data_IF_157140891439
#
_entry.id   IF_157140891439
#
_cell.length_a   1.000
_cell.length_b   1.000
_cell.length_c   1.000
_cell.angle_alpha   90.00
_cell.angle_beta   90.00
_cell.angle_gamma   90.00
#
_symmetry.space_group_name_H-M   'P 1'
#
loop_
_entity.id
_entity.type
_entity.pdbx_description
1 polymer ?
#
# COMPACT_ATOMS: atom_id res chain seq x y z
N UNK A 1 -83.39 3.98 -23.52
CA UNK A 1 -82.48 3.13 -22.85
C UNK A 1 -80.86 3.67 -23.29
N UNK A 2 -80.49 4.25 -22.10
CA UNK A 2 -79.15 4.99 -21.95
C UNK A 2 -77.85 4.44 -21.77
N UNK A 3 -77.40 3.77 -22.84
CA UNK A 3 -75.72 3.13 -22.33
C UNK A 3 -74.94 3.81 -21.74
N UNK A 4 -74.33 3.91 -20.43
CA UNK A 4 -73.14 4.56 -19.87
C UNK A 4 -71.80 3.77 -19.98
N UNK A 5 -71.10 4.31 -21.00
CA UNK A 5 -69.61 3.37 -21.08
C UNK A 5 -68.62 4.32 -19.92
N UNK A 6 -68.21 3.59 -19.21
CA UNK A 6 -67.29 3.26 -18.35
C UNK A 6 -65.54 3.39 -18.53
N UNK A 7 -65.44 4.68 -19.27
CA UNK A 7 -63.76 4.45 -19.34
C UNK A 7 -62.95 4.27 -18.09
N UNK A 8 -62.30 2.89 -18.15
CA UNK A 8 -60.95 2.74 -17.45
C UNK A 8 -60.02 3.41 -17.71
N UNK A 9 -59.25 4.13 -16.95
CA UNK A 9 -58.10 4.91 -17.13
C UNK A 9 -57.04 3.88 -15.98
N UNK A 10 -56.18 2.96 -17.37
CA UNK A 10 -55.02 2.29 -16.39
C UNK A 10 -53.89 3.54 -16.43
N UNK A 11 -53.46 3.77 -15.25
CA UNK A 11 -52.54 4.18 -14.75
C UNK A 11 -51.29 3.23 -14.71
N UNK A 12 -50.24 3.78 -16.02
CA UNK A 12 -49.13 2.89 -15.80
C UNK A 12 -47.87 3.65 -15.10
N UNK A 13 -48.01 2.96 -14.00
CA UNK A 13 -46.64 3.47 -12.91
C UNK A 13 -45.36 3.32 -13.87
N UNK A 14 -44.75 4.11 -14.41
CA UNK A 14 -43.40 3.99 -14.77
C UNK A 14 -42.68 3.99 -13.59
N UNK A 15 -42.04 2.70 -13.19
CA UNK A 15 -40.71 2.07 -12.13
C UNK A 15 -39.55 2.89 -13.08
N UNK A 16 -39.25 4.56 -12.69
CA UNK A 16 -37.81 4.77 -13.07
C UNK A 16 -36.70 3.49 -12.29
N UNK A 17 -35.61 2.73 -13.22
CA UNK A 17 -34.84 2.04 -12.91
C UNK A 17 -33.65 2.88 -11.82
N UNK A 18 -33.67 2.91 -10.24
CA UNK A 18 -32.63 3.90 -9.55
C UNK A 18 -31.46 3.41 -9.84
N UNK A 19 -31.01 3.91 -10.55
CA UNK A 19 -29.36 3.92 -11.00
C UNK A 19 -28.50 3.71 -9.50
N UNK A 20 -28.19 2.23 -9.73
CA UNK A 20 -27.53 1.78 -8.44
C UNK A 20 -25.93 2.24 -8.33
N UNK A 21 -25.86 2.91 -7.76
CA UNK A 21 -24.16 4.01 -7.45
C UNK A 21 -23.23 2.87 -7.25
N UNK A 22 -22.24 2.91 -8.63
CA UNK A 22 -21.40 1.82 -8.78
C UNK A 22 -20.73 1.46 -7.13
N UNK A 23 -20.48 0.25 -6.95
CA UNK A 23 -19.87 0.13 -5.66
C UNK A 23 -18.35 0.66 -5.62
N UNK A 24 -18.01 1.47 -4.59
CA UNK A 24 -16.35 1.44 -4.32
C UNK A 24 -15.73 0.82 -4.62
N UNK A 25 -14.49 0.38 -4.88
CA UNK A 25 -13.74 -0.76 -4.84
C UNK A 25 -12.89 -0.99 -3.47
N UNK A 26 -12.65 -2.17 -2.97
CA UNK A 26 -12.36 -2.55 -1.69
C UNK A 26 -11.01 -1.96 -1.93
N UNK A 27 -10.41 -1.25 -0.66
CA UNK A 27 -8.45 -0.79 -0.86
C UNK A 27 -8.26 -1.66 0.39
N UNK A 28 -7.15 -2.24 -0.16
CA UNK A 28 -6.24 -2.98 0.46
C UNK A 28 -5.13 -2.48 0.63
N UNK A 29 -4.93 -2.31 1.80
CA UNK A 29 -3.44 -1.70 2.49
C UNK A 29 -1.85 -2.77 2.99
N UNK A 30 -1.11 -2.45 2.57
CA UNK A 30 0.23 -3.44 2.72
C UNK A 30 0.75 -2.84 3.70
N UNK A 31 1.55 -2.74 4.87
CA UNK A 31 2.72 -2.22 5.48
C UNK A 31 3.99 -3.16 4.93
N UNK A 32 4.88 -1.51 5.24
CA UNK A 32 6.14 -2.02 5.20
C UNK A 32 7.55 -2.69 5.72
N UNK A 33 8.47 -2.50 5.53
CA UNK A 33 9.67 -3.15 6.54
C UNK A 33 9.17 -2.50 7.79
N UNK A 34 9.85 -2.83 8.81
CA UNK A 34 9.56 -2.39 10.54
C UNK A 34 8.51 -2.16 11.21
N UNK A 35 7.36 -2.13 10.38
CA UNK A 35 5.90 -1.89 10.72
C UNK A 35 4.97 -3.62 10.93
N UNK A 36 4.15 -3.15 11.25
CA UNK A 36 2.95 -4.21 11.00
C UNK A 36 1.24 -2.83 10.78
N UNK A 37 -0.04 -3.55 10.38
CA UNK A 37 -1.23 -3.17 9.93
C UNK A 37 -1.24 -2.31 11.02
N UNK A 38 -1.41 -1.92 12.19
CA UNK A 38 -1.19 -0.90 12.85
C UNK A 38 -1.45 0.66 12.47
N UNK A 39 -0.48 0.76 11.88
CA UNK A 39 0.09 1.76 11.02
C UNK A 39 -0.86 2.56 10.44
N UNK A 40 -2.13 1.49 9.75
CA UNK A 40 -3.16 1.97 9.27
C UNK A 40 -4.14 3.09 9.71
N UNK A 41 -4.37 2.64 10.52
CA UNK A 41 -5.96 2.99 11.89
C UNK A 41 -6.34 4.49 11.26
N UNK A 42 -5.30 5.76 11.08
CA UNK A 42 -6.09 6.74 10.87
C UNK A 42 -6.28 6.93 9.63
N UNK A 43 -6.27 6.19 8.59
CA UNK A 43 -6.39 6.08 6.84
C UNK A 43 -7.27 5.26 6.76
N UNK A 44 -7.43 4.34 7.45
CA UNK A 44 -8.25 3.79 7.13
C UNK A 44 -10.15 3.82 7.85
N UNK A 45 -9.68 4.78 9.02
CA UNK A 45 -10.81 5.32 9.70
C UNK A 45 -11.45 6.59 8.55
N UNK A 46 -10.25 7.18 7.84
CA UNK A 46 -10.87 8.34 6.85
C UNK A 46 -11.31 7.29 5.49
N UNK A 47 -11.02 6.41 5.49
CA UNK A 47 -11.34 6.08 3.82
C UNK A 47 -12.79 5.31 4.18
N UNK A 48 -13.25 4.72 5.15
CA UNK A 48 -14.13 3.92 5.46
C UNK A 48 -15.18 5.24 6.04
N UNK A 49 -14.92 6.44 6.47
CA UNK A 49 -16.28 7.55 6.60
C UNK A 49 -16.53 8.05 5.31
N UNK A 50 -15.47 7.60 4.27
CA UNK A 50 -15.73 7.77 3.11
C UNK A 50 -16.67 6.96 2.29
N UNK A 51 -16.44 5.67 2.84
CA UNK A 51 -17.63 4.61 2.01
C UNK A 51 -16.75 3.74 1.67
N UNK A 52 -15.70 3.40 1.69
CA UNK A 52 -14.82 2.34 0.71
C UNK A 52 -14.77 1.46 1.87
N UNK A 53 -14.55 -0.07 1.44
CA UNK A 53 -14.30 -0.82 2.40
C UNK A 53 -12.74 -0.79 2.13
N UNK A 54 -12.42 -1.28 3.72
CA UNK A 54 -11.00 -1.32 3.69
C UNK A 54 -10.44 -2.67 4.51
N UNK A 55 -9.61 -2.76 3.70
CA UNK A 55 -8.42 -4.21 4.78
C UNK A 55 -7.42 -4.15 5.17
N UNK A 56 -6.49 -3.64 6.24
CA UNK A 56 -5.29 -3.58 6.15
C UNK A 56 -4.31 -5.21 6.60
N UNK A 57 -3.79 -5.41 5.69
CA UNK A 57 -2.83 -6.79 6.06
C UNK A 57 -1.77 -6.43 6.93
N UNK A 58 -1.74 -7.48 7.60
CA UNK A 58 -0.51 -7.77 8.75
C UNK A 58 0.17 -8.92 8.43
N UNK A 59 1.38 -8.64 7.36
CA UNK A 59 2.20 -9.90 6.76
C UNK A 59 2.77 -10.66 8.21
N UNK A 60 3.18 -11.46 7.90
CA UNK A 60 3.07 -12.54 8.46
C UNK A 60 5.17 -12.54 9.63
N UNK A 61 5.09 -12.85 10.51
CA UNK A 61 6.41 -12.16 11.29
C UNK A 61 6.37 -10.78 12.66
N UNK A 62 4.90 -10.76 12.66
CA UNK A 62 4.62 -9.58 13.34
C UNK A 62 3.90 -10.28 14.71
N UNK A 63 4.25 -9.20 15.86
CA UNK A 63 3.55 -9.38 16.89
C UNK A 63 2.08 -9.89 16.97
N UNK A 64 0.93 -9.61 16.05
CA UNK A 64 -0.06 -9.78 16.04
C UNK A 64 -0.20 -10.98 14.78
N UNK A 65 1.06 -11.40 14.08
CA UNK A 65 0.94 -12.31 12.88
C UNK A 65 2.37 -13.07 13.43
N UNK A 66 2.34 -13.87 14.45
CA UNK A 66 4.04 -14.12 14.99
C UNK A 66 4.86 -15.73 13.87
N UNK A 67 5.27 -15.47 13.46
CA UNK A 67 6.43 -16.28 12.50
C UNK A 67 7.86 -16.50 12.68
N UNK A 68 8.38 -17.67 12.95
CA UNK A 68 9.84 -17.34 13.20
C UNK A 68 10.52 -17.03 11.96
N UNK A 69 11.56 -16.07 11.98
CA UNK A 69 12.31 -15.29 10.67
C UNK A 69 12.41 -16.32 9.88
N UNK A 70 12.95 -17.09 9.85
CA UNK A 70 13.47 -18.35 8.97
C UNK A 70 12.36 -18.68 8.45
N UNK A 71 11.16 -18.62 8.38
CA UNK A 71 9.90 -19.43 8.24
C UNK A 71 9.28 -18.67 7.08
N UNK A 72 9.77 -16.93 7.39
CA UNK A 72 9.18 -15.29 6.45
C UNK A 72 9.78 -15.66 5.07
N UNK A 73 8.65 -15.52 4.00
CA UNK A 73 9.42 -15.53 2.92
C UNK A 73 8.96 -14.46 2.04
N UNK A 74 9.18 -13.60 1.01
CA UNK A 74 8.66 -12.86 0.13
C UNK A 74 7.26 -13.58 -0.51
N UNK A 75 7.64 -15.00 -0.97
CA UNK A 75 6.10 -15.78 -1.34
C UNK A 75 5.30 -15.72 -0.59
N UNK A 76 5.70 -15.95 0.83
CA UNK A 76 4.12 -15.77 1.95
C UNK A 76 3.47 -14.56 2.09
N UNK A 77 4.87 -12.93 1.87
CA UNK A 77 4.09 -12.28 1.92
C UNK A 77 3.35 -11.96 0.96
N UNK A 78 3.38 -11.98 0.00
CA UNK A 78 2.26 -12.14 -1.73
C UNK A 78 0.99 -12.88 -1.12
N UNK A 79 1.26 -14.28 -0.77
CA UNK A 79 0.52 -15.14 -0.83
C UNK A 79 -0.65 -14.93 0.05
N UNK A 80 -0.01 -14.27 1.26
CA UNK A 80 -0.97 -13.34 2.60
C UNK A 80 -1.83 -12.68 1.50
N UNK A 81 -1.00 -11.59 0.89
CA UNK A 81 -2.22 -10.59 0.74
C UNK A 81 -3.53 -10.81 -0.45
N UNK A 82 -2.74 -12.20 -1.32
CA UNK A 82 -3.60 -12.59 -2.52
C UNK A 82 -5.03 -13.40 -1.57
N UNK A 83 -4.64 -13.73 -0.41
CA UNK A 83 -5.90 -14.00 0.76
C UNK A 83 -6.79 -13.32 0.82
N UNK A 84 -5.87 -12.22 1.14
CA UNK A 84 -7.10 -10.67 1.93
C UNK A 84 -8.00 -10.62 0.74
N UNK A 85 -7.19 -10.14 -1.12
CA UNK A 85 -7.83 -10.30 -1.94
C UNK A 85 -9.34 -11.21 -2.42
N UNK A 86 -9.02 -12.34 -1.73
CA UNK A 86 -9.74 -13.28 -2.55
C UNK A 86 -10.90 -12.88 -1.71
N UNK A 87 -10.91 -12.51 -0.42
CA UNK A 87 -12.22 -12.15 0.42
C UNK A 87 -12.88 -10.72 -0.28
N UNK A 88 -12.07 -10.25 -1.22
CA UNK A 88 -13.04 -8.85 -1.87
C UNK A 88 -13.80 -8.89 -2.48
N UNK A 89 -14.61 -8.42 -3.27
CA UNK A 89 -15.51 -8.37 -4.03
C UNK A 89 -14.96 -7.48 -5.15
N UNK A 90 -14.73 -7.94 -6.29
CA UNK A 90 -14.35 -7.57 -7.80
C UNK A 90 -12.62 -7.25 -7.19
N UNK A 91 -12.14 -6.05 -8.54
CA UNK A 91 -11.33 -5.78 -8.26
C UNK A 91 -10.65 -4.81 -7.13
N UNK A 92 -9.59 -4.97 -6.44
CA UNK A 92 -9.36 -4.15 -5.34
C UNK A 92 -8.21 -2.83 -5.54
N UNK A 93 -8.22 -1.78 -5.40
CA UNK A 93 -7.22 -1.06 -4.79
C UNK A 93 -6.11 -1.29 -4.04
N UNK A 94 -4.77 -1.67 -4.62
CA UNK A 94 -3.59 -2.15 -3.33
C UNK A 94 -2.82 -1.14 -3.31
N UNK A 95 -2.51 -0.70 -2.06
CA UNK A 95 -1.87 0.34 -1.16
C UNK A 95 -0.68 -0.50 -1.16
N UNK A 96 0.68 -0.41 -1.48
CA UNK A 96 2.00 -0.68 -0.78
C UNK A 96 2.76 0.24 -0.41
N UNK A 97 3.58 0.02 1.19
CA UNK A 97 3.92 0.88 1.50
C UNK A 97 5.47 0.59 1.19
N UNK A 98 6.73 1.76 1.27
CA UNK A 98 8.12 1.11 1.51
C UNK A 98 8.03 -0.26 0.82
N UNK A 99 8.84 -0.93 1.77
CA UNK A 99 8.75 -2.76 0.97
C UNK A 99 8.10 -3.12 0.36
N UNK A 100 6.58 -2.88 0.69
CA UNK A 100 5.73 -3.54 0.22
C UNK A 100 5.30 -3.28 -1.23
N UNK A 101 6.11 -2.27 -1.78
CA UNK A 101 6.18 -1.73 -3.17
C UNK A 101 6.49 -3.50 -3.54
N UNK A 102 7.59 -3.50 -3.32
CA UNK A 102 7.61 -5.39 -3.63
C UNK A 102 6.97 -6.54 -3.93
N UNK A 103 6.36 -6.32 -2.50
CA UNK A 103 5.41 -7.21 -2.36
C UNK A 103 3.86 -7.39 -3.20
N UNK A 104 3.59 -5.97 -3.09
CA UNK A 104 2.27 -5.93 -4.16
C UNK A 104 2.67 -5.74 -5.96
N UNK A 105 3.95 -5.69 -5.96
CA UNK A 105 4.51 -5.98 -7.39
C UNK A 105 4.32 -7.90 -8.00
N UNK A 106 5.00 -8.31 -6.63
CA UNK A 106 4.81 -9.55 -6.81
C UNK A 106 3.44 -10.42 -6.79
N UNK A 107 2.33 -9.74 -6.18
CA UNK A 107 0.65 -9.98 -5.97
C UNK A 107 0.57 -9.89 -7.77
N UNK A 108 0.78 -8.41 -8.40
CA UNK A 108 0.27 -8.62 -9.32
C UNK A 108 1.02 -8.78 -10.75
N UNK A 109 2.07 -9.54 -10.43
CA UNK A 109 2.67 -10.62 -11.18
C UNK A 109 1.91 -11.80 -11.16
N UNK A 110 1.41 -12.21 -9.62
CA UNK A 110 0.97 -13.32 -9.45
C UNK A 110 -0.56 -13.66 -10.51
N UNK A 111 -1.19 -12.83 -9.98
CA UNK A 111 -2.80 -12.42 -10.27
C UNK A 111 -3.45 -10.94 -10.50
N UNK A 112 -2.82 -10.52 -11.85
CA UNK A 112 -3.28 -9.13 -11.81
C UNK A 112 -4.85 -8.66 -12.61
N UNK A 113 -5.68 -9.60 -12.52
CA UNK A 113 -6.74 -9.33 -13.02
C UNK A 113 -7.72 -9.49 -11.29
N UNK A 114 -7.27 -9.48 -10.11
CA UNK A 114 -7.85 -9.14 -9.01
C UNK A 114 -7.73 -7.62 -8.66
N UNK A 115 -6.57 -7.16 -9.34
CA UNK A 115 -5.84 -5.82 -9.19
C UNK A 115 -6.86 -4.75 -10.09
N UNK A 116 -6.81 -3.42 -9.77
CA UNK A 116 -8.18 -2.21 -10.05
C UNK A 116 -6.49 -1.53 -10.26
N UNK A 117 -6.13 -0.92 -9.07
CA UNK A 117 -4.81 -0.37 -9.31
C UNK A 117 -4.03 -0.45 -8.01
N UNK A 118 -2.85 -0.65 -8.56
CA UNK A 118 -0.93 -0.65 -7.76
C UNK A 118 -1.27 1.20 -6.97
N UNK A 119 -0.84 1.12 -6.00
CA UNK A 119 -0.31 2.69 -5.21
C UNK A 119 1.13 2.35 -4.70
N UNK A 120 1.97 2.72 -5.19
CA UNK A 120 3.04 2.91 -4.51
C UNK A 120 3.31 4.27 -3.84
N UNK A 121 3.05 4.00 -2.39
CA UNK A 121 3.40 4.78 -1.35
C UNK A 121 4.78 4.90 -0.87
N UNK A 122 5.44 5.98 -1.24
CA UNK A 122 7.28 5.77 -0.44
C UNK A 122 7.68 4.60 -1.16
N UNK A 123 7.42 3.98 -2.43
CA UNK A 123 7.66 2.38 -1.93
C UNK A 123 8.43 2.22 -3.35
N UNK A 124 9.28 0.94 -2.93
CA UNK A 124 9.96 0.50 -4.24
C UNK A 124 9.04 -0.28 -5.03
N UNK A 125 9.82 0.54 -6.23
CA UNK A 125 9.05 -0.31 -7.45
C UNK A 125 10.39 -0.92 -8.73
N UNK A 126 10.05 -2.09 -8.41
CA UNK A 126 11.14 -2.64 -9.01
C UNK A 126 10.94 -3.05 -10.40
N UNK A 127 12.14 -3.46 -11.01
CA UNK A 127 12.39 -4.33 -11.82
C UNK A 127 12.44 -5.57 -11.86
N UNK A 128 12.40 -6.15 -13.12
CA UNK A 128 12.26 -7.75 -13.12
C UNK A 128 14.11 -7.83 -12.69
N UNK A 129 13.95 -8.89 -11.18
CA UNK A 129 15.18 -9.72 -10.58
C UNK A 129 15.48 -8.67 -9.82
N UNK A 130 14.83 -7.11 -9.40
CA UNK A 130 15.70 -6.43 -7.94
C UNK A 130 15.01 -7.21 -6.59
N UNK A 131 15.77 -6.65 -5.26
CA UNK A 131 14.84 -6.60 -4.19
C UNK A 131 15.19 -5.54 -3.88
N UNK A 132 14.95 -5.49 -1.98
CA UNK A 132 14.38 -4.18 -1.53
C UNK A 132 16.13 -3.69 -0.87
N UNK A 133 17.31 -4.71 -1.05
CA UNK A 133 18.42 -4.87 -0.62
C UNK A 133 19.20 -4.52 -2.52
N UNK A 134 18.82 -5.18 -3.13
CA UNK A 134 19.83 -4.60 -4.76
C UNK A 134 19.06 -2.97 -4.66
N UNK A 135 18.23 -2.77 -4.37
CA UNK A 135 17.43 -1.03 -4.98
C UNK A 135 17.76 -0.43 -3.90
N UNK A 136 18.23 -0.58 -2.43
CA UNK A 136 18.50 0.30 -1.56
C UNK A 136 19.78 0.83 -1.60
N UNK A 137 20.69 -0.05 -2.20
CA UNK A 137 22.19 -0.05 -2.93
C UNK A 137 22.33 0.90 -3.38
N UNK A 138 21.49 1.34 -4.66
CA UNK A 138 21.20 2.27 -5.69
C UNK A 138 20.59 3.82 -5.27
N UNK A 139 20.18 3.84 -4.20
CA UNK A 139 19.73 5.17 -3.41
C UNK A 139 21.12 5.40 -2.66
N UNK A 140 21.74 6.63 -2.78
CA UNK A 140 23.07 7.36 -2.00
C UNK A 140 22.73 8.28 -1.05
N UNK A 141 21.12 8.86 -1.59
CA UNK A 141 20.77 9.78 -0.86
C UNK A 141 19.83 9.56 0.67
N UNK A 142 19.70 8.37 0.21
CA UNK A 142 19.20 7.35 2.01
C UNK A 142 20.24 7.46 3.09
N UNK A 143 19.00 7.95 4.19
CA UNK A 143 20.16 7.74 5.43
C UNK A 143 20.14 6.48 6.34
N UNK A 144 19.15 5.72 5.84
CA UNK A 144 18.57 4.51 6.53
C UNK A 144 19.78 3.53 6.50
N UNK A 145 20.62 3.44 6.01
CA UNK A 145 22.05 2.27 5.56
C UNK A 145 22.51 2.21 6.52
N UNK A 146 23.48 3.41 7.10
CA UNK A 146 24.18 3.47 8.34
C UNK A 146 23.71 2.95 9.65
N UNK A 147 22.27 3.02 10.06
CA UNK A 147 21.12 2.74 10.78
C UNK A 147 20.94 1.82 10.97
N UNK A 148 21.28 0.78 9.83
CA UNK A 148 20.91 -0.75 10.10
C UNK A 148 21.79 -1.94 10.89
N UNK A 149 21.00 -2.60 11.69
CA UNK A 149 21.91 -3.88 12.16
C UNK A 149 21.48 -4.88 11.64
N UNK A 150 21.96 -5.53 11.00
CA UNK A 150 21.52 -6.67 10.44
C UNK A 150 22.12 -7.86 11.14
N UNK A 151 21.22 -8.90 11.95
CA UNK A 151 21.85 -10.07 12.86
C UNK A 151 21.35 -11.46 12.12
N UNK A 152 22.35 -12.15 11.55
CA UNK A 152 22.15 -12.69 10.47
C UNK A 152 21.69 -14.03 11.31
N UNK A 153 22.48 -14.30 12.15
CA UNK A 153 22.41 -15.02 13.54
C UNK A 153 20.32 -15.91 13.75
N UNK A 154 20.04 -14.19 13.45
CA UNK A 154 18.65 -14.65 13.70
C UNK A 154 17.49 -13.94 13.05
N UNK A 155 18.05 -14.04 11.74
CA UNK A 155 17.70 -14.17 10.60
C UNK A 155 16.66 -12.59 10.40
N UNK A 156 17.06 -11.72 11.50
CA UNK A 156 16.20 -10.35 11.28
C UNK A 156 17.58 -9.36 11.11
N UNK A 157 17.15 -7.96 10.30
CA UNK A 157 17.26 -6.80 10.42
C UNK A 157 16.73 -5.77 11.48
N UNK A 158 16.92 -4.77 11.98
CA UNK A 158 16.83 -3.81 13.04
C UNK A 158 17.09 -2.33 12.52
N UNK A 159 16.66 -1.18 12.98
CA UNK A 159 16.93 0.21 12.91
C UNK A 159 17.75 0.34 14.48
N UNK A 160 18.65 1.50 14.40
CA UNK A 160 19.20 2.23 15.51
C UNK A 160 18.14 2.65 15.99
N UNK A 161 18.09 2.43 17.44
CA UNK A 161 16.36 3.32 18.44
C UNK A 161 16.66 4.98 18.19
N UNK A 162 18.22 5.35 18.03
CA UNK A 162 18.47 7.05 18.18
C UNK A 162 17.79 7.44 16.65
N UNK A 163 18.02 6.66 16.00
CA UNK A 163 17.81 7.34 14.09
C UNK A 163 16.57 7.22 14.19
N UNK A 164 15.38 6.10 14.48
CA UNK A 164 13.87 6.24 14.04
C UNK A 164 13.43 7.10 14.39
N UNK A 165 13.39 8.05 15.22
CA UNK A 165 12.37 9.47 14.70
C UNK A 165 12.85 9.81 13.87
N UNK A 166 13.96 10.61 13.12
CA UNK A 166 14.67 11.30 12.33
C UNK A 166 14.82 10.61 10.97
N UNK A 167 14.68 9.42 10.93
CA UNK A 167 14.33 8.53 9.28
C UNK A 167 13.30 8.49 9.45
N UNK A 168 11.87 7.95 10.20
CA UNK A 168 10.84 8.18 9.98
C UNK A 168 9.79 9.26 9.57
N UNK A 169 9.97 9.79 10.66
CA UNK A 169 9.09 11.10 11.13
C UNK A 169 9.97 12.43 10.68
N UNK A 170 11.07 12.55 10.49
CA UNK A 170 12.12 14.13 10.49
C UNK A 170 10.79 15.17 9.79
N UNK A 171 10.14 16.50 10.45
CA UNK A 171 9.17 16.95 10.05
C UNK A 171 8.07 16.97 11.01
N UNK A 172 7.95 15.90 11.46
CA UNK A 172 6.49 15.61 11.87
C UNK A 172 6.06 16.02 13.07
N UNK A 173 4.59 15.58 13.80
CA UNK A 173 4.81 16.01 14.91
C UNK A 173 5.26 15.60 16.41
N UNK A 174 5.80 16.94 17.54
CA UNK A 174 6.50 15.92 18.19
C UNK A 174 6.21 14.72 18.96
N UNK A 175 4.89 14.29 19.49
CA UNK A 175 4.42 13.62 19.93
C UNK A 175 4.63 11.91 19.05
N UNK A 176 4.76 12.69 18.04
CA UNK A 176 5.14 11.60 16.84
C UNK A 176 6.56 10.65 16.86
N UNK A 177 7.36 12.29 16.56
CA UNK A 177 8.56 12.00 16.93
C UNK A 177 8.87 11.04 18.28
N UNK A 178 8.03 11.02 19.52
CA UNK A 178 8.92 11.00 20.56
C UNK A 178 8.26 9.23 20.59
N UNK A 179 7.23 8.78 19.95
CA UNK A 179 6.66 7.67 20.16
C UNK A 179 7.51 6.63 19.18
N UNK A 180 7.43 6.89 17.77
CA UNK A 180 8.16 6.51 16.73
C UNK A 180 9.25 5.58 17.36
N UNK A 181 10.50 5.48 18.08
CA UNK A 181 11.54 4.10 18.35
C UNK A 181 10.76 3.42 19.22
N UNK A 182 9.44 3.30 20.04
CA UNK A 182 9.14 2.37 20.60
C UNK A 182 8.15 1.55 19.64
N UNK A 183 7.68 1.65 18.56
CA UNK A 183 6.73 1.71 17.63
C UNK A 183 7.51 0.94 16.35
N UNK A 184 8.65 1.03 16.18
CA UNK A 184 9.21 0.00 14.82
C UNK A 184 10.28 -0.91 15.29
N UNK A 185 9.27 -2.22 14.75
CA UNK A 185 9.96 -3.46 15.17
C UNK A 185 10.83 -3.93 14.07
N UNK A 186 11.60 -5.29 14.46
CA UNK A 186 12.16 -5.74 13.57
C UNK A 186 11.48 -6.42 12.35
N UNK A 187 12.40 -6.52 11.50
CA UNK A 187 12.12 -7.53 10.27
C UNK A 187 12.83 -8.73 9.61
N UNK A 188 11.90 -9.89 9.35
CA UNK A 188 12.71 -10.79 8.76
C UNK A 188 13.45 -10.52 7.20
N UNK A 189 14.88 -10.67 7.34
CA UNK A 189 16.03 -10.69 6.51
C UNK A 189 15.44 -11.48 4.91
N UNK A 190 15.36 -12.59 4.86
CA UNK A 190 14.59 -13.47 3.69
C UNK A 190 13.76 -12.81 2.98
N UNK A 191 12.98 -12.04 2.90
CA UNK A 191 11.84 -11.41 2.15
C UNK A 191 13.11 -10.31 1.50
N UNK A 192 13.63 -9.14 2.25
CA UNK A 192 14.13 -8.42 2.21
C UNK A 192 15.30 -8.45 0.66
N UNK A 193 16.34 -9.27 0.98
CA UNK A 193 16.90 -10.12 -0.09
C UNK A 193 17.05 -11.01 -1.37
N UNK A 194 15.03 -11.13 -1.27
CA UNK A 194 14.64 -11.68 -2.31
C UNK A 194 14.44 -11.08 -3.36
N UNK A 195 15.28 -11.73 -4.64
CA UNK A 195 14.50 -11.31 -5.69
C UNK A 195 12.98 -11.21 -6.13
N UNK A 196 12.26 -10.39 -6.76
CA UNK A 196 11.21 -10.23 -6.98
C UNK A 196 10.94 -10.53 -8.93
N UNK A 197 10.31 -11.22 -9.27
CA UNK A 197 10.05 -11.55 -10.71
C UNK A 197 8.50 -10.79 -11.24
N UNK A 198 8.62 -10.11 -12.45
CA UNK A 198 7.81 -9.06 -12.31
C UNK A 198 8.13 -8.59 -14.08
N UNK A 199 6.93 -9.22 -15.31
CA UNK A 199 6.76 -9.43 -16.21
C UNK A 199 6.15 -8.29 -16.96
N UNK A 200 6.35 -7.52 -18.56
CA UNK A 200 5.40 -6.59 -19.00
C UNK A 200 3.83 -7.21 -19.32
N UNK A 201 4.03 -8.47 -18.90
CA UNK A 201 2.70 -9.74 -19.87
C UNK A 201 1.52 -9.25 -18.44
N UNK A 202 2.13 -9.50 -16.62
CA UNK A 202 1.14 -9.40 -15.69
C UNK A 202 1.44 -8.20 -15.11
N UNK A 203 2.26 -7.37 -14.16
CA UNK A 203 2.46 -6.88 -13.39
C UNK A 203 2.29 -5.52 -14.43
N UNK A 204 3.33 -5.34 -15.58
CA UNK A 204 3.22 -4.15 -16.60
C UNK A 204 1.79 -3.84 -17.24
N UNK A 205 1.32 -4.88 -17.40
CA UNK A 205 -0.30 -4.11 -17.63
C UNK A 205 -1.61 -4.05 -16.48
N UNK A 206 -1.11 -3.84 -15.51
CA UNK A 206 -1.72 -3.32 -13.72
C UNK A 206 -1.47 -2.04 -14.18
N UNK A 207 -2.72 -1.02 -13.92
CA UNK A 207 -2.47 0.66 -13.63
C UNK A 207 -1.90 0.69 -12.41
N UNK A 208 -1.22 1.52 -12.13
CA UNK A 208 0.12 2.16 -11.26
C UNK A 208 0.07 3.62 -11.05
N UNK A 209 -0.27 4.07 -9.92
CA UNK A 209 0.16 5.24 -9.28
C UNK A 209 1.27 5.21 -8.19
N UNK A 210 1.79 6.01 -8.30
CA UNK A 210 3.22 6.48 -7.28
C UNK A 210 2.70 8.24 -6.44
N UNK A 211 3.16 7.50 -4.77
CA UNK A 211 2.51 9.20 -4.31
C UNK A 211 4.06 9.30 -3.35
N UNK A 212 4.83 9.85 -3.54
CA UNK A 212 5.45 10.50 -3.08
C UNK A 212 5.86 11.25 -1.84
N UNK A 213 6.77 11.18 -1.06
CA UNK A 213 7.12 12.12 0.11
C UNK A 213 8.30 12.40 0.02
N UNK A 214 7.56 14.18 -0.03
CA UNK A 214 9.09 14.78 -0.13
C UNK A 214 10.21 15.08 0.84
N UNK A 215 9.76 14.53 2.14
CA UNK A 215 10.94 14.67 3.09
C UNK A 215 11.36 13.37 3.61
N UNK A 216 11.46 12.48 2.37
CA UNK A 216 11.83 11.02 3.09
C UNK A 216 13.32 10.68 3.20
N UNK A 217 14.04 9.95 4.03
CA UNK A 217 15.13 9.69 4.95
C UNK A 217 15.33 8.28 4.67
N UNK A 218 14.31 7.87 4.21
CA UNK A 218 14.28 5.81 4.80
C UNK A 218 14.70 6.05 3.04
N UNK A 219 13.60 5.92 1.64
CA UNK A 219 14.61 6.15 0.16
C UNK A 219 13.69 7.95 -0.20
N UNK A 220 15.03 8.06 -0.79
CA UNK A 220 15.22 9.49 -1.16
C UNK A 220 14.28 9.92 -1.99
N UNK A 221 13.56 11.21 -2.26
CA UNK A 221 13.10 12.04 -3.16
C UNK A 221 13.31 11.58 -4.36
N UNK A 222 14.70 11.59 -4.96
CA UNK A 222 15.60 11.38 -5.88
C UNK A 222 15.27 10.14 -6.57
N UNK A 223 15.24 9.11 -5.50
CA UNK A 223 15.22 7.54 -5.66
C UNK A 223 14.05 7.37 -6.35
N UNK A 224 12.62 7.81 -5.10
CA UNK A 224 11.55 7.46 -5.57
C UNK A 224 11.42 7.88 -7.29
N UNK A 225 11.47 9.25 -7.75
CA UNK A 225 11.52 10.10 -9.10
C UNK A 225 12.43 8.99 -10.17
N UNK A 226 13.19 8.74 -9.75
CA UNK A 226 14.45 7.56 -10.72
C UNK A 226 13.72 6.06 -10.67
N UNK A 227 12.93 5.91 -9.56
CA UNK A 227 12.21 4.27 -10.06
C UNK A 227 10.93 4.76 -11.28
N UNK A 228 10.35 6.00 -10.98
CA UNK A 228 9.26 5.97 -11.46
C UNK A 228 9.22 6.40 -13.07
N UNK A 229 10.70 7.18 -12.99
CA UNK A 229 11.07 7.47 -14.34
C UNK A 229 11.28 5.91 -15.23
N UNK A 230 11.38 5.00 -14.90
CA UNK A 230 11.96 3.84 -15.15
C UNK A 230 10.71 2.92 -15.32
N UNK A 231 9.67 2.74 -14.81
CA UNK A 231 8.29 2.11 -14.93
C UNK A 231 7.07 3.18 -14.84
N UNK A 232 6.17 3.14 -15.86
CA UNK A 232 5.28 4.09 -16.50
C UNK A 232 3.95 3.37 -15.08
N UNK A 233 3.79 4.88 -14.57
CA UNK A 233 2.84 5.21 -13.69
C UNK A 233 1.74 6.48 -14.43
N UNK A 234 0.32 6.34 -14.05
CA UNK A 234 -0.15 6.56 -14.65
C UNK A 234 -0.44 7.87 -14.27
N UNK A 235 -0.52 8.24 -12.74
CA UNK A 235 -0.47 9.28 -12.04
C UNK A 235 0.67 9.38 -10.62
N UNK A 236 0.75 11.09 -10.28
CA UNK A 236 2.15 10.76 -9.23
C UNK A 236 1.54 11.86 -7.87
N UNK A 237 1.27 11.62 -6.98
CA UNK A 237 1.26 12.63 -6.21
C UNK A 237 2.32 12.80 -5.14
N UNK A 238 2.45 13.93 -4.65
CA UNK A 238 3.51 14.34 -3.47
C UNK A 238 2.65 14.46 -2.31
N UNK A 239 3.16 13.90 -1.11
CA UNK A 239 2.76 14.66 0.24
C UNK A 239 4.02 15.33 1.07
N UNK A 240 4.05 16.38 1.47
CA UNK A 240 4.80 17.26 2.41
C UNK A 240 5.71 16.54 3.01
N UNK A 241 5.54 15.46 3.42
CA UNK A 241 5.90 14.33 4.58
C UNK A 241 6.93 13.48 4.42
N UNK A 242 7.28 13.27 5.85
CA UNK A 242 9.05 11.92 6.03
C UNK A 242 8.39 10.82 5.64
N UNK A 243 9.24 9.84 5.96
CA UNK A 243 8.70 8.12 5.04
C UNK A 243 7.26 7.80 5.88
N UNK A 244 6.56 7.78 6.93
CA UNK A 244 5.88 7.65 7.68
C UNK A 244 4.15 8.29 7.19
N UNK A 245 4.09 8.58 5.49
CA UNK A 245 2.96 9.78 5.45
C UNK A 245 1.55 9.41 6.54
N UNK A 246 1.38 7.81 6.23
CA UNK A 246 0.01 7.79 6.91
C UNK A 246 0.16 7.98 8.29
N UNK A 247 1.09 8.39 9.56
CA UNK A 247 0.98 9.32 10.68
C UNK A 247 0.86 10.12 10.58
N UNK A 248 1.86 11.00 9.27
CA UNK A 248 2.11 12.83 9.58
C UNK A 248 1.14 13.60 8.71
N UNK A 249 0.21 12.62 7.57
CA UNK A 249 -0.67 13.11 6.64
C UNK A 249 -1.77 12.46 6.31
N UNK A 250 -2.22 11.68 7.45
CA UNK A 250 -3.27 10.47 7.32
C UNK A 250 -4.29 10.55 5.66
N UNK A 251 -4.82 12.11 6.29
CA UNK A 251 -6.25 12.60 5.31
C UNK A 251 -5.92 13.09 3.96
N UNK A 252 -4.37 13.47 3.21
CA UNK A 252 -4.10 14.11 2.26
C UNK A 252 -3.76 12.37 1.73
N UNK A 253 -3.37 11.46 2.21
CA UNK A 253 -2.84 10.61 2.02
C UNK A 253 -4.77 9.74 1.48
N UNK A 254 -5.19 9.80 2.28
CA UNK A 254 -6.51 9.22 1.77
C UNK A 254 -7.01 9.78 0.56
N UNK A 255 -7.15 11.08 0.34
CA UNK A 255 -7.50 11.88 -0.51
C UNK A 255 -6.43 11.19 -1.87
N UNK A 256 -5.46 11.15 -1.66
CA UNK A 256 -4.35 10.54 -2.60
C UNK A 256 -4.83 9.16 -3.33
N UNK A 257 -5.40 8.55 -2.46
CA UNK A 257 -5.60 7.34 -2.23
C UNK A 257 -6.95 6.89 -3.14
N UNK A 258 -8.10 8.26 -2.49
CA UNK A 258 -9.40 7.73 -3.41
C UNK A 258 -8.88 7.86 -4.78
N UNK A 259 -8.39 9.29 -5.40
CA UNK A 259 -8.18 9.78 -6.66
C UNK A 259 -7.50 8.04 -7.59
N UNK A 260 -6.50 7.17 -7.06
CA UNK A 260 -6.79 6.16 -7.37
C UNK A 260 -7.61 5.30 -7.78
N UNK A 261 -8.74 5.21 -7.00
CA UNK A 261 -9.56 4.34 -7.08
C UNK A 261 -10.80 4.89 -7.52
N UNK A 262 -10.88 5.95 -8.07
CA UNK A 262 -12.27 6.47 -8.79
C UNK A 262 -11.93 6.57 -10.39
N UNK A 263 -10.91 5.67 -11.09
CA UNK A 263 -10.61 5.73 -12.39
C UNK A 263 -11.13 4.28 -12.61
#
# INVERSE_FOLDING_TARGET
MKLFIAALASSIFAFSPIAQAAQKPTIVLVHGAFEDATVWGHVTAKLETDGYKVVAVDLPGRPSNPMAPDKVSLDLYRDTVIKALDATKGRAVVVGHSFAGIVISAVAEKDPKKIKTLVFLAAYLPQDGDSLVSMAQKDPDAKIGPHLKIEKEKGIASVEYSARAALFTNGGPEGLQKAIPDAVIDEPLIPLATPVKVTAANFGKVDKIYIHTALDQVISPSFQAKMVANTPVRAEYTLQTAHLAFLIDPNGLADDIEKAATK
#
